data_IF_955824539285
#
_entry.id   IF_955824539285
#
_cell.length_a   1.000
_cell.length_b   1.000
_cell.length_c   1.000
_cell.angle_alpha   90.00
_cell.angle_beta   90.00
_cell.angle_gamma   90.00
#
_symmetry.space_group_name_H-M   'P 1'
#
loop_
_entity.id
_entity.type
_entity.pdbx_description
1 polymer ?
#
# COMPACT_ATOMS: atom_id res chain seq x y z
N UNK A 1 5.62 -5.80 -2.55
CA UNK A 1 6.52 -4.47 -2.33
C UNK A 1 7.80 -4.61 -1.58
N UNK A 2 8.71 -4.25 -1.76
CA UNK A 2 10.11 -4.70 -1.46
C UNK A 2 10.29 -4.15 -0.27
N UNK A 3 9.91 -3.97 0.87
CA UNK A 3 10.09 -3.48 1.97
C UNK A 3 11.64 -3.80 2.76
N UNK A 4 12.25 -5.30 2.56
CA UNK A 4 13.24 -5.81 2.60
C UNK A 4 14.39 -5.03 2.38
N UNK A 5 14.56 -3.72 1.04
CA UNK A 5 15.27 -3.19 0.60
C UNK A 5 15.80 -1.70 1.41
N UNK A 6 14.77 -0.88 2.36
CA UNK A 6 14.75 -0.04 2.86
C UNK A 6 16.26 0.12 3.89
N UNK A 7 16.85 -1.08 4.16
CA UNK A 7 17.76 -1.35 5.14
C UNK A 7 18.89 -1.55 4.20
N UNK A 8 18.91 -2.03 3.14
CA UNK A 8 19.87 -2.62 2.37
C UNK A 8 20.72 -1.71 1.75
N UNK A 9 22.28 -2.16 1.97
CA UNK A 9 23.01 -1.16 1.79
C UNK A 9 23.61 -0.72 0.43
N UNK A 10 23.51 -1.79 -0.72
CA UNK A 10 23.67 -1.42 -1.87
C UNK A 10 22.28 -0.60 -2.38
N UNK A 11 20.98 -0.40 -2.39
CA UNK A 11 20.14 -0.18 -3.17
C UNK A 11 20.33 1.45 -2.11
N UNK A 12 20.33 1.46 -1.07
CA UNK A 12 21.08 3.08 -0.37
C UNK A 12 22.21 3.62 -1.25
N UNK A 13 23.58 3.43 -1.38
CA UNK A 13 24.28 3.77 -2.53
C UNK A 13 23.91 4.32 -3.77
N UNK A 14 23.34 3.35 -4.41
CA UNK A 14 22.21 3.24 -5.86
C UNK A 14 21.31 4.68 -5.53
N UNK A 15 20.42 4.80 -4.50
CA UNK A 15 19.71 6.03 -4.17
C UNK A 15 20.09 7.24 -3.88
N UNK A 16 21.38 7.14 -3.72
CA UNK A 16 21.72 8.13 -3.00
C UNK A 16 22.90 9.33 -4.10
N UNK A 17 23.22 8.36 -5.11
CA UNK A 17 23.82 8.62 -6.31
C UNK A 17 22.85 9.97 -7.26
N UNK A 18 20.88 8.94 -7.04
CA UNK A 18 20.07 9.78 -7.45
C UNK A 18 19.75 10.97 -6.72
N UNK A 19 20.46 11.14 -5.46
CA UNK A 19 19.83 12.21 -4.44
C UNK A 19 18.22 11.94 -3.76
N UNK A 20 17.88 10.47 -3.75
CA UNK A 20 16.86 9.86 -3.20
C UNK A 20 17.17 9.37 -2.01
N UNK A 21 16.37 9.22 -1.21
CA UNK A 21 16.29 8.21 -0.03
C UNK A 21 15.16 7.11 0.10
N UNK A 22 15.31 5.76 0.59
CA UNK A 22 14.43 4.88 0.86
C UNK A 22 12.88 5.35 1.39
N UNK A 23 11.62 5.26 0.92
CA UNK A 23 10.41 5.67 1.10
C UNK A 23 10.10 5.13 2.82
N UNK A 24 10.07 6.09 3.41
CA UNK A 24 9.71 6.33 5.27
C UNK A 24 8.16 5.90 5.11
N UNK A 25 8.14 4.63 6.20
CA UNK A 25 6.52 4.83 6.64
C UNK A 25 5.64 5.56 7.17
N UNK A 26 6.10 6.58 7.58
CA UNK A 26 5.60 7.81 7.59
C UNK A 26 4.73 8.41 6.30
N UNK A 27 5.72 8.55 5.43
CA UNK A 27 5.28 9.31 4.17
C UNK A 27 4.39 8.20 3.10
N UNK A 28 3.89 6.74 3.59
CA UNK A 28 3.44 6.12 2.71
C UNK A 28 1.72 6.08 3.66
N UNK A 29 1.57 6.94 5.12
CA UNK A 29 0.51 6.63 5.97
C UNK A 29 0.17 8.50 5.33
N UNK A 30 1.03 9.51 5.10
CA UNK A 30 0.69 10.34 4.90
C UNK A 30 0.33 10.46 3.07
N UNK A 31 0.66 9.80 2.28
CA UNK A 31 -0.12 9.29 1.00
C UNK A 31 -1.18 8.86 1.20
N UNK A 32 -1.62 8.12 1.69
CA UNK A 32 -3.06 7.00 2.29
C UNK A 32 -3.89 8.51 2.78
N UNK A 33 -3.85 9.15 3.26
CA UNK A 33 -4.43 10.90 3.23
C UNK A 33 -4.88 11.10 2.06
N UNK A 34 -3.79 12.02 1.70
CA UNK A 34 -3.66 12.12 0.23
C UNK A 34 -4.54 12.03 -1.22
N UNK A 35 -4.44 10.83 -1.00
CA UNK A 35 -5.59 10.08 -2.29
C UNK A 35 -7.04 9.45 -1.77
N UNK A 36 -7.38 9.70 -0.22
CA UNK A 36 -8.50 8.90 0.50
C UNK A 36 -8.39 7.46 0.27
N UNK A 37 -6.92 6.76 0.27
CA UNK A 37 -6.94 5.61 0.41
C UNK A 37 -7.64 4.88 1.42
N UNK A 38 -7.86 3.34 1.63
CA UNK A 38 -8.68 3.13 2.85
C UNK A 38 -7.39 2.92 4.76
N UNK A 39 -6.00 2.90 3.68
CA UNK A 39 -4.73 2.32 4.97
C UNK A 39 -3.83 2.28 4.07
N UNK A 40 -2.39 2.28 4.34
CA UNK A 40 -1.28 2.30 4.26
C UNK A 40 -0.70 0.99 4.16
N UNK A 41 0.26 -0.31 4.05
CA UNK A 41 0.48 -1.13 4.58
C UNK A 41 1.67 -1.73 3.56
N UNK A 42 3.25 -2.26 4.62
CA UNK A 42 4.34 -2.84 3.57
C UNK A 42 4.28 -4.47 3.43
N UNK A 43 5.03 -4.82 2.76
CA UNK A 43 5.49 -5.40 2.31
C UNK A 43 6.77 -6.30 1.88
N UNK A 44 7.02 -7.21 2.07
CA UNK A 44 8.64 -7.85 1.18
C UNK A 44 7.65 -9.44 0.65
N UNK A 45 7.80 -9.26 -0.66
CA UNK A 45 7.30 -10.89 -0.98
C UNK A 45 8.90 -11.52 -1.17
N UNK A 46 9.62 -11.30 -0.71
CA UNK A 46 11.39 -11.95 -0.65
C UNK A 46 11.16 -12.29 0.67
N UNK A 47 11.27 -11.63 1.75
CA UNK A 47 11.04 -12.07 3.49
C UNK A 47 9.66 -12.96 3.49
N UNK A 48 8.92 -12.85 2.92
CA UNK A 48 7.50 -13.16 2.77
C UNK A 48 6.72 -11.93 4.24
N UNK A 49 7.46 -10.70 4.68
CA UNK A 49 6.67 -10.25 5.68
C UNK A 49 5.74 -9.33 4.75
N UNK A 50 4.56 -9.05 5.53
CA UNK A 50 3.50 -8.44 5.29
C UNK A 50 3.00 -8.54 4.24
N UNK A 51 2.94 -9.87 3.64
CA UNK A 51 1.97 -10.33 2.38
C UNK A 51 0.47 -10.63 2.67
N UNK A 52 0.36 -11.81 3.88
CA UNK A 52 -0.69 -11.93 4.22
C UNK A 52 -1.42 -11.08 4.64
N UNK A 53 -1.28 -10.18 5.58
CA UNK A 53 -1.86 -8.57 5.64
C UNK A 53 -2.71 -7.92 4.66
N UNK A 54 -1.26 -7.65 3.70
CA UNK A 54 -2.24 -6.98 2.70
C UNK A 54 -3.10 -7.54 1.90
N UNK A 55 -3.41 -9.48 1.66
CA UNK A 55 -4.67 -9.64 1.47
C UNK A 55 -5.53 -9.60 2.23
N UNK A 56 -5.68 -9.78 3.53
CA UNK A 56 -6.65 -9.72 4.63
C UNK A 56 -6.89 -8.36 4.85
N UNK A 57 -6.54 -7.26 5.04
CA UNK A 57 -6.87 -5.87 4.28
C UNK A 57 -7.81 -5.32 3.46
N UNK A 58 -7.57 -6.08 2.40
CA UNK A 58 -7.96 -5.43 0.97
C UNK A 58 -9.41 -6.59 1.08
N UNK A 59 -9.40 -7.58 1.49
CA UNK A 59 -10.69 -8.61 1.42
C UNK A 59 -11.24 -8.28 2.39
N UNK A 60 -11.13 -7.94 3.75
CA UNK A 60 -11.92 -6.67 4.88
C UNK A 60 -12.48 -5.76 4.13
N UNK A 61 -11.77 -4.50 3.65
CA UNK A 61 -12.23 -3.41 2.95
C UNK A 61 -13.07 -3.69 1.97
N UNK A 62 -12.66 -4.52 0.95
CA UNK A 62 -14.06 -4.72 0.28
C UNK A 62 -15.18 -5.32 1.08
N UNK A 63 -14.94 -6.24 1.48
CA UNK A 63 -16.45 -6.57 2.42
C UNK A 63 -17.24 -5.32 3.34
N UNK A 64 -16.49 -4.69 3.85
CA UNK A 64 -16.68 -3.15 4.47
C UNK A 64 -17.80 -1.90 3.41
N UNK A 65 -17.07 -2.23 2.09
CA UNK A 65 -18.05 -0.91 1.52
C UNK A 65 -19.15 -1.73 1.15
N UNK A 66 -19.98 -0.78 2.12
CA UNK A 66 -21.48 -0.74 1.66
C UNK A 66 -21.57 -0.92 0.48
N UNK A 67 -22.52 -1.72 -0.34
CA UNK A 67 -22.89 -1.80 -1.82
C UNK A 67 -23.63 -0.76 -1.94
N UNK A 68 -23.12 0.52 -2.64
CA UNK A 68 -23.52 1.24 -3.18
C UNK A 68 -25.00 1.16 -3.87
N UNK A 69 -26.44 0.80 -3.77
CA UNK A 69 -27.74 0.50 -4.06
C UNK A 69 -26.85 1.06 -6.00
N UNK A 70 -27.12 -0.34 -6.75
CA UNK A 70 -26.88 0.43 -8.58
C UNK A 70 -28.39 0.92 -8.00
N UNK A 71 -28.89 2.24 -8.64
CA UNK A 71 -30.18 2.91 -8.68
C UNK A 71 -30.60 1.72 -9.67
N UNK A 72 -31.79 1.23 -9.65
CA UNK A 72 -32.47 0.45 -10.41
C UNK A 72 -32.42 1.02 -11.85
N UNK A 73 -32.56 0.24 -12.83
CA UNK A 73 -32.60 0.27 -13.74
C UNK A 73 -34.20 0.75 -14.25
N UNK A 74 -34.75 2.29 -14.08
CA UNK A 74 -36.33 1.97 -14.19
C UNK A 74 -36.31 1.93 -15.47
N UNK A 75 -36.63 0.16 -16.23
CA UNK A 75 -37.67 0.34 -17.32
C UNK A 75 -38.93 0.59 -17.64
N UNK A 76 -39.00 2.25 -18.30
CA UNK A 76 -39.87 2.71 -18.67
C UNK A 76 -40.32 1.80 -20.18
#
# INVERSE_FOLDING_TARGET
NKKDLRNDEATKRELIKMKQEPVRSEEGRTMTERIGAVGYLECSAKTKEGVREVFEFAARSALMRKRKRKGGCLLF
#
